data_IF_492073219470
#
_entry.id   IF_492073219470
#
_cell.length_a   1.000
_cell.length_b   1.000
_cell.length_c   1.000
_cell.angle_alpha   90.00
_cell.angle_beta   90.00
_cell.angle_gamma   90.00
#
_symmetry.space_group_name_H-M   'P 1'
#
loop_
_entity.id
_entity.type
_entity.pdbx_description
1 polymer ?
#
# COMPACT_ATOMS: atom_id res chain seq x y z
N UNK A 1 -18.87 77.53 16.67
CA UNK A 1 -19.50 76.47 15.43
C UNK A 1 -17.75 76.39 14.86
N UNK A 2 -16.45 76.61 14.78
CA UNK A 2 -15.52 76.19 13.76
C UNK A 2 -14.39 75.33 15.20
N UNK A 3 -14.56 75.55 16.09
CA UNK A 3 -13.88 74.98 17.49
C UNK A 3 -14.85 73.48 17.40
N UNK A 4 -15.88 73.24 17.44
CA UNK A 4 -16.35 71.59 18.23
C UNK A 4 -15.61 70.72 16.75
N UNK A 5 -16.14 70.91 15.57
CA UNK A 5 -15.80 70.34 14.81
C UNK A 5 -14.46 69.86 14.55
N UNK A 6 -13.55 70.77 15.17
CA UNK A 6 -12.14 70.08 14.68
C UNK A 6 -11.77 69.13 15.71
N UNK A 7 -12.67 69.16 16.92
CA UNK A 7 -12.38 68.27 18.04
C UNK A 7 -12.90 66.77 17.70
N UNK A 8 -14.00 66.69 17.11
CA UNK A 8 -14.45 65.38 16.86
C UNK A 8 -13.54 64.35 15.23
N UNK A 9 -12.99 65.56 14.64
CA UNK A 9 -12.13 64.63 13.59
C UNK A 9 -10.60 64.55 14.02
N UNK A 10 -10.16 65.04 15.22
CA UNK A 10 -9.31 64.20 16.09
C UNK A 10 -8.99 63.22 16.59
N UNK A 11 -10.42 62.68 17.32
CA UNK A 11 -10.80 62.28 18.16
C UNK A 11 -11.06 60.60 17.38
N UNK A 12 -11.86 60.78 16.13
CA UNK A 12 -11.42 59.92 14.84
C UNK A 12 -10.61 59.32 13.82
N UNK A 13 -9.63 60.52 13.90
CA UNK A 13 -8.49 60.03 13.23
C UNK A 13 -7.07 59.47 13.69
N UNK A 14 -7.54 58.88 14.94
CA UNK A 14 -6.77 58.35 15.61
C UNK A 14 -6.56 57.02 15.33
N UNK A 15 -5.25 56.46 13.94
CA UNK A 15 -4.95 55.05 13.50
C UNK A 15 -5.13 54.08 14.79
N UNK A 16 -5.88 52.74 14.93
CA UNK A 16 -5.88 52.01 15.70
C UNK A 16 -4.42 51.64 15.44
N UNK A 17 -3.63 51.32 17.03
CA UNK A 17 -2.00 51.20 17.18
C UNK A 17 -2.09 49.61 16.30
N UNK A 18 -1.75 49.36 15.50
CA UNK A 18 -1.29 48.00 14.67
C UNK A 18 0.22 47.95 15.28
N UNK A 19 0.69 46.96 16.29
CA UNK A 19 1.39 46.47 16.45
C UNK A 19 2.35 46.01 15.26
N UNK A 20 3.18 46.63 15.30
CA UNK A 20 4.08 45.85 13.84
C UNK A 20 5.35 45.33 14.27
N UNK A 21 5.21 43.73 13.94
CA UNK A 21 6.06 42.88 14.26
C UNK A 21 7.41 43.00 13.78
N UNK A 22 8.04 42.94 15.03
CA UNK A 22 9.97 43.28 14.57
C UNK A 22 10.36 42.52 13.28
N UNK A 23 10.23 41.65 13.25
CA UNK A 23 10.65 40.22 12.89
C UNK A 23 9.58 39.54 11.67
N UNK A 24 10.62 39.67 10.21
CA UNK A 24 9.56 38.34 9.17
C UNK A 24 9.04 37.34 9.71
N UNK A 25 7.93 37.00 10.45
CA UNK A 25 7.88 35.61 10.54
C UNK A 25 7.85 34.88 9.46
N UNK A 26 9.00 34.48 8.40
CA UNK A 26 8.75 33.49 7.60
C UNK A 26 7.66 32.52 7.64
N UNK A 27 6.68 32.06 7.35
CA UNK A 27 5.57 31.29 7.41
C UNK A 27 6.04 30.01 6.31
N UNK A 28 7.36 29.91 6.21
CA UNK A 28 8.17 29.02 5.56
C UNK A 28 7.98 27.49 6.34
N UNK A 29 7.38 27.04 6.58
CA UNK A 29 7.50 25.68 7.19
C UNK A 29 8.23 24.66 5.69
N UNK A 30 9.54 24.12 6.52
CA UNK A 30 10.07 23.71 5.71
C UNK A 30 9.57 21.99 6.06
N UNK A 31 8.53 21.08 4.97
CA UNK A 31 8.17 19.82 5.76
C UNK A 31 9.58 18.79 5.91
N UNK A 32 9.98 18.35 6.66
CA UNK A 32 10.88 17.74 7.17
C UNK A 32 9.90 16.23 7.13
N UNK A 33 9.22 15.98 6.79
CA UNK A 33 8.36 14.61 6.79
C UNK A 33 8.34 14.13 5.32
N UNK A 34 9.28 13.25 5.03
CA UNK A 34 9.26 12.39 3.66
C UNK A 34 7.76 12.59 2.83
N UNK A 35 7.49 13.17 2.16
CA UNK A 35 6.12 13.34 1.58
C UNK A 35 5.97 11.76 0.89
N UNK A 36 4.46 11.46 1.50
CA UNK A 36 3.93 10.20 1.09
C UNK A 36 4.18 9.14 0.13
N UNK A 37 4.42 10.01 -1.10
CA UNK A 37 4.73 9.54 -2.74
C UNK A 37 6.24 9.14 -2.40
N UNK A 38 7.28 9.63 -1.19
CA UNK A 38 8.22 9.42 -1.16
C UNK A 38 8.68 8.01 -0.01
N UNK A 39 8.07 7.98 0.47
CA UNK A 39 7.79 6.79 1.79
C UNK A 39 7.30 5.40 0.75
N UNK A 40 6.28 5.70 -0.21
CA UNK A 40 5.38 4.96 -0.76
C UNK A 40 6.47 3.87 -1.89
N UNK A 41 7.30 5.04 -2.92
CA UNK A 41 8.41 4.95 -3.32
C UNK A 41 9.41 4.08 -3.07
N UNK A 42 10.39 4.13 -1.72
CA UNK A 42 11.20 3.20 -1.15
C UNK A 42 10.39 2.05 -0.94
N UNK A 43 9.16 1.49 -0.64
CA UNK A 43 8.81 0.59 0.15
C UNK A 43 8.78 -0.08 -1.20
N UNK A 44 8.47 0.18 -2.30
CA UNK A 44 8.08 -0.03 -3.68
C UNK A 44 9.58 -0.73 -4.32
N UNK A 45 10.73 -0.18 -4.50
CA UNK A 45 12.05 -0.03 -4.35
C UNK A 45 12.59 -1.55 -3.52
N UNK A 46 12.20 -2.19 -2.60
CA UNK A 46 12.77 -3.54 -2.14
C UNK A 46 12.55 -4.38 -2.26
N UNK A 47 10.84 -4.41 -3.63
CA UNK A 47 10.67 -5.66 -4.04
C UNK A 47 10.98 -5.88 -5.48
N UNK A 48 12.03 -5.13 -5.89
CA UNK A 48 13.38 -5.56 -7.09
C UNK A 48 14.56 -6.87 -6.99
N UNK A 49 14.50 -8.03 -7.17
CA UNK A 49 15.13 -8.92 -7.92
C UNK A 49 14.66 -10.39 -7.46
N UNK A 50 13.43 -11.44 -8.06
CA UNK A 50 13.30 -12.20 -7.58
C UNK A 50 12.75 -13.37 -9.25
N UNK A 51 14.35 -13.48 -9.53
CA UNK A 51 14.34 -14.28 -11.00
C UNK A 51 14.48 -15.70 -11.03
N UNK A 52 15.14 -15.87 -9.41
CA UNK A 52 14.51 -17.18 -8.68
C UNK A 52 13.78 -17.02 -7.88
N UNK A 53 12.60 -16.36 -8.21
CA UNK A 53 11.04 -16.52 -7.48
C UNK A 53 10.37 -18.36 -7.60
N UNK A 54 10.16 -18.82 -8.99
CA UNK A 54 9.34 -19.73 -9.21
C UNK A 54 9.14 -21.27 -8.68
N UNK A 55 10.24 -21.42 -7.69
CA UNK A 55 10.29 -22.56 -7.30
C UNK A 55 10.07 -21.95 -5.95
N UNK A 56 10.57 -21.30 -5.44
CA UNK A 56 10.14 -20.24 -4.15
C UNK A 56 8.69 -19.90 -3.66
N UNK A 57 7.89 -19.72 -4.90
CA UNK A 57 6.43 -19.54 -5.03
C UNK A 57 5.75 -20.29 -5.15
N UNK A 58 5.99 -21.73 -5.96
CA UNK A 58 5.17 -22.40 -5.90
C UNK A 58 5.44 -23.63 -3.64
N UNK A 59 6.91 -23.24 -3.34
CA UNK A 59 6.79 -23.70 -1.72
C UNK A 59 5.67 -23.11 -1.29
N UNK A 60 6.08 -21.71 -1.44
CA UNK A 60 5.29 -20.64 -0.58
C UNK A 60 3.45 -21.19 -0.99
N UNK A 61 2.89 -21.36 -2.09
CA UNK A 61 1.70 -22.31 -2.60
C UNK A 61 1.43 -23.29 -2.06
N UNK A 62 2.26 -24.36 -1.76
CA UNK A 62 2.14 -25.64 -1.49
C UNK A 62 1.67 -25.15 0.21
N UNK A 63 2.11 -24.74 1.32
CA UNK A 63 2.48 -24.18 2.36
C UNK A 63 1.36 -23.11 2.51
N UNK A 64 0.89 -22.76 1.75
CA UNK A 64 -0.61 -21.71 2.02
C UNK A 64 -1.92 -22.92 2.04
N UNK A 65 -1.72 -23.41 1.13
CA UNK A 65 -2.85 -25.18 0.81
C UNK A 65 -2.40 -25.99 2.27
N UNK A 66 -1.45 -25.96 2.54
CA UNK A 66 -1.77 -26.80 3.87
C UNK A 66 -2.18 -26.66 4.72
N UNK A 67 -2.37 -24.91 4.72
CA UNK A 67 -3.25 -24.62 5.99
C UNK A 67 -4.97 -24.29 5.88
N UNK A 68 -5.19 -23.81 4.39
CA UNK A 68 -6.45 -24.20 3.90
C UNK A 68 -6.53 -24.68 2.71
N UNK A 69 -7.37 -25.46 2.48
CA UNK A 69 -7.63 -26.20 0.87
C UNK A 69 -7.98 -25.48 0.24
N UNK A 70 -8.55 -24.29 0.41
CA UNK A 70 -9.73 -23.37 -0.54
C UNK A 70 -8.99 -21.94 0.19
N UNK A 71 -8.30 -21.42 -1.47
CA UNK A 71 -7.49 -19.84 -1.43
C UNK A 71 -8.21 -19.06 -2.50
N UNK A 72 -8.61 -17.65 -2.19
CA UNK A 72 -8.96 -16.86 -3.19
C UNK A 72 -7.51 -16.48 -3.73
N UNK A 73 -7.61 -16.25 -5.49
CA UNK A 73 -6.35 -15.73 -6.08
C UNK A 73 -5.59 -14.26 -5.62
N UNK A 74 -6.38 -13.52 -5.07
CA UNK A 74 -5.84 -12.43 -3.86
C UNK A 74 -4.95 -12.75 -2.93
N UNK A 75 -5.67 -13.74 -2.25
CA UNK A 75 -4.97 -13.80 -0.76
C UNK A 75 -3.30 -14.78 -1.03
N UNK A 76 -3.46 -15.31 -2.35
CA UNK A 76 -1.91 -16.14 -2.80
C UNK A 76 -1.66 -15.37 -3.02
N UNK A 77 -1.93 -13.75 -4.00
CA UNK A 77 -1.23 -12.85 -4.64
C UNK A 77 -0.18 -12.36 -3.32
N UNK A 78 -1.20 -12.11 -2.31
CA UNK A 78 -0.96 -11.47 -1.08
C UNK A 78 0.27 -12.31 -0.61
N UNK A 79 0.27 -13.30 -0.25
CA UNK A 79 1.05 -14.56 0.34
C UNK A 79 2.49 -14.77 -0.45
N UNK A 80 2.70 -15.00 -1.87
CA UNK A 80 3.21 -14.84 -2.73
C UNK A 80 4.29 -13.70 -2.53
N UNK A 81 3.66 -12.61 -2.66
CA UNK A 81 3.80 -10.90 -3.26
C UNK A 81 4.78 -11.20 -4.48
N UNK A 82 3.76 -11.79 -5.36
CA UNK A 82 4.18 -11.99 -7.18
C UNK A 82 2.98 -11.53 -7.70
N UNK A 83 3.34 -10.96 -8.97
CA UNK A 83 2.09 -10.09 -9.63
C UNK A 83 1.15 -11.69 -10.06
N UNK A 84 -0.27 -10.85 -10.20
CA UNK A 84 -1.47 -11.98 -10.35
C UNK A 84 -1.21 -12.75 -11.02
N UNK A 85 -0.77 -12.04 -12.82
CA UNK A 85 -0.59 -13.06 -13.99
C UNK A 85 0.19 -14.35 -13.63
N UNK A 86 1.33 -13.70 -12.73
CA UNK A 86 2.31 -15.25 -12.45
C UNK A 86 1.49 -15.90 -11.83
N UNK A 87 1.44 -15.41 -10.75
CA UNK A 87 0.66 -16.84 -9.90
C UNK A 87 -0.79 -17.23 -10.93
N UNK A 88 -1.36 -16.84 -11.34
CA UNK A 88 -2.32 -17.15 -12.36
C UNK A 88 -1.76 -18.40 -12.78
N UNK A 89 -0.96 -18.42 -13.47
CA UNK A 89 -0.01 -19.31 -14.79
C UNK A 89 0.45 -20.60 -13.57
N UNK A 90 0.82 -20.29 -12.45
CA UNK A 90 0.88 -21.74 -11.72
C UNK A 90 0.01 -22.44 -11.11
N UNK A 91 -1.04 -21.67 -10.73
CA UNK A 91 -2.45 -21.69 -10.72
C UNK A 91 -3.12 -22.78 -11.62
N UNK A 92 -3.28 -22.19 -12.89
CA UNK A 92 -3.33 -22.90 -14.25
C UNK A 92 -2.61 -24.36 -13.65
N UNK A 93 -1.64 -24.56 -14.25
CA UNK A 93 -0.25 -25.84 -13.78
C UNK A 93 -0.96 -26.74 -12.84
N UNK A 94 -0.86 -26.13 -11.48
CA UNK A 94 -0.79 -27.21 -10.69
C UNK A 94 -2.27 -27.50 -9.73
N UNK A 95 -3.29 -26.03 -10.02
CA UNK A 95 -4.40 -26.18 -9.46
C UNK A 95 -5.78 -26.27 -10.08
N UNK A 96 -6.96 -26.36 -9.24
CA UNK A 96 -8.15 -26.28 -9.82
C UNK A 96 -8.90 -24.74 -9.83
N UNK A 97 -9.35 -24.09 -10.51
CA UNK A 97 -10.24 -22.96 -10.23
C UNK A 97 -11.65 -23.40 -10.22
N UNK A 98 -12.18 -23.49 -8.97
CA UNK A 98 -13.46 -23.14 -8.73
C UNK A 98 -14.82 -22.19 -8.81
N UNK A 99 -15.28 -22.54 -10.26
CA UNK A 99 -16.06 -21.57 -10.57
C UNK A 99 -17.80 -22.11 -10.45
N UNK A 100 -17.71 -22.62 -9.38
CA UNK A 100 -19.31 -23.25 -8.89
C UNK A 100 -19.46 -23.16 -7.60
N UNK A 101 -20.84 -22.92 -7.04
CA UNK A 101 -21.66 -22.80 -5.40
C UNK A 101 -21.02 -21.54 -4.95
N UNK A 102 -20.95 -21.27 -3.71
CA UNK A 102 -20.47 -20.16 -2.80
C UNK A 102 -19.20 -19.85 -2.60
N UNK A 103 -18.34 -21.01 -2.91
CA UNK A 103 -17.07 -20.60 -3.31
C UNK A 103 -16.44 -20.07 -4.59
N UNK A 104 -17.29 -19.33 -4.77
CA UNK A 104 -16.98 -18.53 -6.64
C UNK A 104 -15.16 -17.75 -6.79
N UNK A 105 -14.29 -18.00 -7.38
CA UNK A 105 -12.92 -18.00 -7.92
C UNK A 105 -12.14 -18.46 -6.32
N UNK A 106 -12.45 -19.39 -5.82
CA UNK A 106 -11.60 -20.03 -4.99
C UNK A 106 -10.71 -21.37 -5.84
N UNK A 107 -9.38 -21.28 -5.75
CA UNK A 107 -8.72 -22.27 -6.18
C UNK A 107 -8.03 -23.00 -5.37
N UNK A 108 -8.26 -24.26 -5.65
CA UNK A 108 -7.84 -25.77 -4.94
C UNK A 108 -6.62 -26.15 -5.24
N UNK A 109 -5.98 -27.01 -4.83
CA UNK A 109 -4.84 -27.82 -5.88
C UNK A 109 -5.42 -28.96 -6.02
N UNK A 110 -4.95 -29.54 -6.80
CA UNK A 110 -5.31 -30.62 -7.65
C UNK A 110 -4.81 -31.84 -6.46
N UNK A 111 -5.36 -32.76 -6.45
CA UNK A 111 -5.21 -34.38 -5.61
C UNK A 111 -3.86 -34.74 -5.78
N UNK A 112 -3.75 -34.94 -7.10
CA UNK A 112 -2.16 -35.95 -8.20
C UNK A 112 -0.82 -34.74 -7.45
N UNK A 113 -1.16 -33.47 -7.15
CA UNK A 113 0.24 -32.38 -6.72
C UNK A 113 0.26 -32.70 -5.19
N UNK A 114 -0.44 -33.62 -4.74
CA UNK A 114 -0.19 -33.87 -3.24
C UNK A 114 1.08 -34.77 -3.21
N UNK A 115 1.32 -36.00 -4.25
CA UNK A 115 2.26 -36.85 -4.30
C UNK A 115 3.80 -36.34 -4.58
N UNK A 116 3.58 -35.17 -5.51
CA UNK A 116 4.91 -34.58 -5.69
C UNK A 116 5.96 -34.56 -4.34
N UNK A 117 5.41 -34.33 -3.64
CA UNK A 117 6.37 -34.07 -2.29
C UNK A 117 6.98 -35.37 -1.60
N UNK A 118 6.42 -36.58 -2.25
CA UNK A 118 6.89 -37.91 -1.44
C UNK A 118 7.83 -38.35 -2.29
N UNK A 119 7.91 -37.95 -3.65
CA UNK A 119 9.32 -38.95 -4.71
C UNK A 119 10.25 -37.61 -4.52
N UNK A 120 10.20 -36.44 -4.24
CA UNK A 120 11.49 -35.87 -4.39
C UNK A 120 12.12 -35.41 -3.18
N UNK A 121 11.82 -35.81 -2.29
CA UNK A 121 12.64 -36.52 -1.00
C UNK A 121 13.35 -37.73 -0.60
N UNK A 122 14.00 -38.62 -1.46
CA UNK A 122 14.45 -39.59 -1.56
C UNK A 122 15.42 -39.69 -2.38
N UNK A 123 16.30 -38.84 -1.89
CA UNK A 123 18.06 -39.38 -2.15
C UNK A 123 18.50 -38.48 -1.22
#
# INVERSE_FOLDING_TARGET
>A
MAKLEELDLTESSKPVRLSHLDKVVTTNYKPVANHQYNIEYERKKKDGKRAQADKHVLDMIFSAFEKHQYYNRKDLVDITKQLVGYVKEILKEIGVQNVKGIHKNTWELKPEYRQYQREEKSD
#
